data_IF_647207968761
#
_entry.id   IF_647207968761
#
_cell.length_a   1.000
_cell.length_b   1.000
_cell.length_c   1.000
_cell.angle_alpha   90.00
_cell.angle_beta   90.00
_cell.angle_gamma   90.00
#
_symmetry.space_group_name_H-M   'P 1'
#
loop_
_entity.id
_entity.type
_entity.pdbx_description
1 polymer ?
#
# COMPACT_ATOMS: atom_id res chain seq x y z
N UNK A 1 3.65 -4.96 19.01
CA UNK A 1 2.51 -4.19 18.64
C UNK A 1 2.38 -5.02 17.17
N UNK A 2 0.44 -5.01 16.32
CA UNK A 2 0.78 -5.74 15.65
C UNK A 2 0.26 -5.22 14.62
N UNK A 3 1.09 -5.55 13.31
CA UNK A 3 0.65 -4.91 11.43
C UNK A 3 -0.68 -4.28 11.29
N UNK A 4 -0.81 -3.46 10.71
CA UNK A 4 -2.16 -3.27 10.52
C UNK A 4 -3.08 -4.52 9.40
N UNK A 5 -1.83 -4.60 8.38
CA UNK A 5 -2.42 -5.67 7.62
C UNK A 5 -3.60 -5.22 6.83
N UNK A 6 -3.19 -6.76 6.24
CA UNK A 6 -4.69 -6.62 5.07
C UNK A 6 -6.03 -6.82 5.69
N UNK A 7 -7.64 -6.03 5.42
CA UNK A 7 -8.51 -6.11 5.99
C UNK A 7 -8.44 -5.73 7.29
N UNK A 8 -7.61 -4.99 8.08
CA UNK A 8 -8.01 -4.54 9.54
C UNK A 8 -8.08 -3.17 8.76
N UNK A 9 -9.02 -2.23 9.65
CA UNK A 9 -9.40 -0.76 9.78
C UNK A 9 -8.89 -0.13 10.63
N UNK A 10 -7.93 0.88 10.38
CA UNK A 10 -7.05 2.20 10.82
C UNK A 10 -7.01 3.11 10.47
N UNK A 11 -6.47 4.21 11.23
CA UNK A 11 -6.58 5.56 10.09
C UNK A 11 -7.93 5.94 10.05
N UNK A 12 -9.03 5.92 10.28
CA UNK A 12 -10.40 6.18 10.09
C UNK A 12 -11.02 5.42 8.94
N UNK A 13 -11.00 4.17 9.18
CA UNK A 13 -11.33 3.06 8.28
C UNK A 13 -10.07 2.61 7.17
N UNK A 14 -9.18 3.43 7.00
CA UNK A 14 -8.20 3.26 6.09
C UNK A 14 -7.63 2.01 6.64
N UNK A 15 -7.51 1.20 4.76
CA UNK A 15 -6.25 -0.11 5.01
C UNK A 15 -6.09 -0.51 3.32
N UNK A 16 -5.17 -1.93 3.41
CA UNK A 16 -4.71 -1.88 2.57
C UNK A 16 -5.35 -3.55 2.05
N UNK A 17 -5.02 -4.04 0.50
CA UNK A 17 -5.66 -4.76 0.52
C UNK A 17 -4.54 -5.70 -0.92
N UNK A 18 -4.82 -6.34 -0.81
CA UNK A 18 -4.03 -7.10 -2.73
C UNK A 18 -4.92 -7.29 -3.34
N UNK A 19 -5.06 -6.86 -4.63
CA UNK A 19 -5.90 -6.85 -5.29
C UNK A 19 -5.34 -7.78 -6.60
N UNK A 20 -5.50 -8.47 -7.82
CA UNK A 20 -7.01 -9.93 -7.13
C UNK A 20 -7.05 -9.97 -6.26
N UNK A 21 -6.19 -10.50 -5.40
CA UNK A 21 -6.44 -11.13 -4.23
C UNK A 21 -4.21 -11.68 -3.61
N UNK A 22 -4.26 -11.70 -2.02
CA UNK A 22 -3.01 -11.95 -1.72
C UNK A 22 -2.09 -12.98 -2.06
N UNK A 23 -2.98 -13.83 -2.48
CA UNK A 23 -2.39 -15.17 -3.40
C UNK A 23 -1.66 -14.56 -4.78
N UNK A 24 -2.39 -13.95 -5.65
CA UNK A 24 -2.25 -13.47 -6.71
C UNK A 24 -1.37 -12.80 -6.51
N UNK A 25 -0.46 -11.85 -5.88
CA UNK A 25 0.26 -10.69 -5.47
C UNK A 25 1.47 -10.89 -4.69
N UNK A 26 1.20 -12.03 -3.65
CA UNK A 26 2.05 -12.45 -2.89
C UNK A 26 2.84 -13.60 -3.20
N UNK A 27 2.32 -14.53 -3.64
CA UNK A 27 2.42 -15.74 -3.86
C UNK A 27 3.08 -16.70 -2.65
N UNK A 28 3.96 -17.09 -2.96
CA UNK A 28 4.95 -18.23 -2.40
C UNK A 28 5.88 -17.14 -1.53
N UNK A 29 5.92 -16.00 -1.55
CA UNK A 29 6.54 -14.88 -1.17
C UNK A 29 7.11 -15.70 0.33
N UNK A 30 8.49 -15.19 0.86
CA UNK A 30 9.12 -15.57 2.32
C UNK A 30 8.38 -14.96 3.09
N UNK A 31 8.69 -15.13 4.30
CA UNK A 31 7.75 -14.65 5.36
C UNK A 31 8.40 -13.11 5.52
N UNK A 32 9.41 -13.43 5.51
CA UNK A 32 10.50 -11.81 5.82
C UNK A 32 10.50 -11.11 5.08
N UNK A 33 10.25 -11.36 3.68
CA UNK A 33 9.75 -10.79 2.39
C UNK A 33 8.30 -9.85 2.38
N UNK A 34 7.20 -10.69 2.97
CA UNK A 34 6.06 -10.46 3.06
C UNK A 34 6.45 -9.02 4.43
N UNK A 35 6.53 -9.41 5.16
CA UNK A 35 7.04 -8.34 6.29
C UNK A 35 7.33 -7.41 6.16
N UNK A 36 8.30 -7.29 4.88
CA UNK A 36 8.97 -5.66 4.15
C UNK A 36 7.21 -5.22 3.51
N UNK A 37 7.07 -5.93 2.74
CA UNK A 37 6.08 -5.79 1.99
C UNK A 37 4.58 -5.25 2.83
N UNK A 38 4.68 -5.68 3.81
CA UNK A 38 3.23 -5.03 4.79
C UNK A 38 3.75 -3.86 5.18
N UNK A 39 5.45 -3.79 5.74
CA UNK A 39 5.78 -2.95 6.70
C UNK A 39 5.19 -1.60 5.23
N UNK A 40 5.92 -1.57 4.25
CA UNK A 40 5.95 -0.62 3.36
C UNK A 40 4.10 -0.26 2.96
N UNK A 41 3.23 -1.13 2.77
CA UNK A 41 2.09 -0.89 2.32
C UNK A 41 1.34 -0.21 4.21
N UNK A 42 1.58 -0.63 4.96
CA UNK A 42 1.38 0.27 6.35
C UNK A 42 1.24 1.53 6.27
N UNK A 43 2.85 1.75 5.86
CA UNK A 43 3.16 3.54 5.76
C UNK A 43 2.49 4.00 4.68
N UNK A 44 2.01 3.41 3.70
CA UNK A 44 1.35 3.68 2.35
C UNK A 44 0.03 4.43 2.95
N UNK A 45 -0.84 3.76 4.18
CA UNK A 45 -2.10 3.95 4.11
C UNK A 45 -1.71 4.63 4.98
N UNK A 46 -1.10 5.16 6.11
CA UNK A 46 -0.94 6.05 6.93
C UNK A 46 -0.93 7.62 6.29
N UNK A 47 -0.08 7.07 4.60
CA UNK A 47 0.42 8.77 4.34
C UNK A 47 -1.20 9.20 3.62
N UNK A 48 -1.87 8.14 3.50
CA UNK A 48 -3.31 8.17 2.18
C UNK A 48 -4.23 8.62 2.85
N UNK A 49 -4.10 8.10 4.31
CA UNK A 49 -5.41 8.74 5.66
C UNK A 49 -5.09 10.27 5.58
N UNK A 50 -3.49 11.16 5.45
CA UNK A 50 -3.53 12.15 6.42
C UNK A 50 -3.21 12.83 4.55
N UNK A 51 -3.79 12.44 3.43
CA UNK A 51 -3.86 12.86 1.90
C UNK A 51 -2.64 13.57 2.17
N UNK A 52 -1.23 12.65 2.31
CA UNK A 52 0.36 13.14 1.99
C UNK A 52 0.45 12.32 0.56
N UNK A 53 1.16 13.09 0.05
CA UNK A 53 1.61 12.02 -1.19
C UNK A 53 3.42 11.39 -0.76
N UNK A 54 3.29 9.80 -0.72
CA UNK A 54 4.64 9.32 -0.60
C UNK A 54 5.57 9.87 -1.10
N UNK A 55 5.61 10.62 -1.85
CA UNK A 55 7.21 10.87 -3.33
C UNK A 55 7.55 11.79 -2.61
N UNK A 56 7.15 12.88 -2.17
CA UNK A 56 7.69 14.25 -1.87
C UNK A 56 7.20 14.58 -0.10
N UNK A 57 5.86 14.23 0.49
CA UNK A 57 5.67 14.48 1.76
C UNK A 57 4.30 15.95 1.59
N UNK A 58 4.43 16.35 0.24
CA UNK A 58 3.32 16.98 0.22
C UNK A 58 1.84 16.90 0.50
N UNK A 59 0.98 17.15 0.20
CA UNK A 59 -0.57 16.91 -0.03
C UNK A 59 -0.92 16.70 -1.15
N UNK A 60 -1.35 15.26 -1.08
CA UNK A 60 -1.75 15.11 -2.17
C UNK A 60 -2.54 15.81 -3.33
N UNK A 61 -2.16 16.15 -4.10
CA UNK A 61 -2.75 16.78 -5.18
C UNK A 61 -2.46 16.16 -7.16
N UNK A 62 -2.49 14.88 -6.57
CA UNK A 62 -2.77 14.12 -7.90
C UNK A 62 -3.88 14.36 -9.05
N UNK A 63 -4.08 14.78 -10.16
CA UNK A 63 -5.02 14.74 -10.80
C UNK A 63 -5.83 13.76 -11.24
N UNK A 64 -5.12 12.72 -11.43
CA UNK A 64 -5.36 10.88 -11.40
C UNK A 64 -5.17 10.13 -10.48
N UNK A 65 -5.79 10.60 -8.97
CA UNK A 65 -5.58 10.21 -7.36
C UNK A 65 -5.44 8.58 -8.00
N UNK A 66 -6.45 7.73 -8.55
CA UNK A 66 -6.71 6.58 -8.96
C UNK A 66 -5.96 5.79 -9.60
N UNK A 67 -5.08 6.17 -10.04
CA UNK A 67 -4.42 5.71 -11.53
C UNK A 67 -3.07 4.94 -10.20
N UNK A 68 -2.24 4.14 -11.41
CA UNK A 68 -1.13 2.89 -10.98
C UNK A 68 0.10 3.52 -10.56
N UNK A 69 0.24 3.83 -8.85
CA UNK A 69 1.59 4.04 -8.77
C UNK A 69 2.58 3.50 -8.33
N UNK A 70 3.86 3.71 -8.31
CA UNK A 70 5.23 2.51 -7.43
C UNK A 70 5.58 3.46 -6.55
N UNK A 71 6.07 2.23 -5.61
CA UNK A 71 7.16 2.73 -4.45
C UNK A 71 7.89 1.72 -4.62
N UNK A 72 9.46 2.24 -4.42
CA UNK A 72 10.95 1.69 -4.84
C UNK A 72 11.35 2.19 -3.44
N UNK A 73 12.29 0.93 -3.24
CA UNK A 73 13.57 0.95 -2.11
C UNK A 73 14.32 0.42 -2.11
N UNK A 74 15.68 0.47 -1.69
CA UNK A 74 16.49 -0.61 -1.88
C UNK A 74 16.57 -1.99 -2.08
N UNK A 75 15.37 -2.08 -1.15
CA UNK A 75 14.88 -3.78 -0.96
C UNK A 75 13.71 -4.35 -1.96
N UNK A 76 13.13 -3.35 -2.24
CA UNK A 76 11.73 -3.94 -3.66
C UNK A 76 11.33 -3.28 -4.17
N UNK A 77 10.27 -3.22 -4.93
CA UNK A 77 9.61 -2.41 -5.79
C UNK A 77 8.30 -2.93 -6.15
N UNK A 78 7.05 -2.20 -5.53
CA UNK A 78 5.77 -2.39 -6.12
C UNK A 78 4.79 -1.27 -6.62
N UNK A 79 4.07 -1.67 -7.00
CA UNK A 79 2.53 -1.17 -7.68
C UNK A 79 1.41 -0.73 -6.84
N UNK A 80 1.12 -0.06 -6.17
CA UNK A 80 -0.17 0.51 -5.76
C UNK A 80 -1.53 1.23 -6.12
N UNK A 81 -2.25 1.40 -5.82
CA UNK A 81 -3.64 2.45 -6.07
C UNK A 81 -3.98 2.65 -4.86
N UNK A 82 -4.61 3.76 -5.24
CA UNK A 82 -4.75 4.49 -3.62
C UNK A 82 -6.39 4.84 -4.65
N UNK A 83 -7.49 4.32 -3.34
CA UNK A 83 -9.05 4.63 -3.92
C UNK A 83 -9.69 5.54 -2.86
N UNK A 84 -9.67 6.68 -2.89
CA UNK A 84 -9.88 7.64 -1.77
C UNK A 84 -11.51 7.29 -0.82
N UNK A 85 -12.09 6.93 -1.89
CA UNK A 85 -13.57 7.23 -1.71
C UNK A 85 -14.08 5.54 -1.43
N UNK A 86 -13.19 4.43 -1.21
CA UNK A 86 -13.29 3.43 -0.66
C UNK A 86 -12.29 3.47 0.70
N UNK A 87 -11.48 4.38 1.26
CA UNK A 87 -10.25 4.32 1.91
C UNK A 87 -9.38 3.26 1.92
N UNK A 88 -8.89 2.61 1.01
CA UNK A 88 -8.27 1.66 0.53
C UNK A 88 -7.17 1.69 -0.51
N UNK A 89 -6.00 1.22 -0.09
CA UNK A 89 -5.00 1.21 -0.95
C UNK A 89 -5.05 -0.52 -1.56
N UNK A 90 -4.75 -0.46 -2.51
CA UNK A 90 -4.37 -1.56 -3.44
C UNK A 90 -2.92 -2.26 -4.26
N UNK A 91 -2.75 -3.09 -2.94
CA UNK A 91 -1.11 -3.58 -3.50
C UNK A 91 -1.30 -4.61 -4.97
N UNK A 92 -0.94 -4.05 -6.03
CA UNK A 92 -1.29 -4.65 -7.02
C UNK A 92 0.07 -5.45 -7.84
N UNK A 93 0.94 -5.31 -7.36
CA UNK A 93 2.34 -6.13 -8.14
C UNK A 93 3.74 -6.03 -7.11
N UNK A 94 4.64 -6.71 -6.84
CA UNK A 94 5.78 -6.67 -6.18
C UNK A 94 6.46 -7.05 -6.81
N UNK A 95 7.30 -6.49 -7.52
CA UNK A 95 8.77 -7.39 -7.34
C UNK A 95 10.17 -6.75 -6.61
N UNK A 96 10.62 -8.26 -6.44
CA UNK A 96 11.82 -8.16 -5.46
C UNK A 96 13.26 -8.01 -5.98
#
# INVERSE_FOLDING_TARGET
MTSRGEGVENDGGWAWECDPGRQWVLGDMPAERQSLVEAVMDGLVDLASMAVDPKDGSLYEDPHPMRLRTYEDEHLLLWYQTIPHRSRVYLKRVNL
#
